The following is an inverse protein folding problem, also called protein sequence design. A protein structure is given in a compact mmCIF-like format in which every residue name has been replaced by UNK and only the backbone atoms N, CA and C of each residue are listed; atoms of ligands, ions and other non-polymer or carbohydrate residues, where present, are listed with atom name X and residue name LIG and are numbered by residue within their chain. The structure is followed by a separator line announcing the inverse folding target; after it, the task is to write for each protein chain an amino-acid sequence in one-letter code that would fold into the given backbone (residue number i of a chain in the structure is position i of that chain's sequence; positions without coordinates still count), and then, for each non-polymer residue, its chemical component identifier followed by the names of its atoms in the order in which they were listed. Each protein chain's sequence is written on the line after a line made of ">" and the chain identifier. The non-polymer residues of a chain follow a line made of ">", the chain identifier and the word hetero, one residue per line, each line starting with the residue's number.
data_IF_338512771304
#
_entry.id   IF_338512771304
#
_cell.length_a   1.000
_cell.length_b   1.000
_cell.length_c   1.000
_cell.angle_alpha   90.00
_cell.angle_beta   90.00
_cell.angle_gamma   90.00
#
_symmetry.space_group_name_H-M   'P 1'
#
loop_
_entity.id
_entity.type
_entity.pdbx_description
1 polymer ?
#
# COMPACT_ATOMS: atom_id res chain seq x y z
N UNK A 1 -15.13 25.08 3.70
CA UNK A 1 -16.46 24.43 3.26
C UNK A 1 -16.17 23.13 3.14
N UNK A 2 -15.35 22.58 2.84
CA UNK A 2 -14.93 20.83 2.37
C UNK A 2 -14.66 20.17 3.72
N UNK A 3 -14.25 20.84 4.95
CA UNK A 3 -14.21 20.35 6.21
C UNK A 3 -14.91 20.08 7.22
N UNK A 4 -16.06 20.14 6.86
CA UNK A 4 -17.30 20.24 7.65
C UNK A 4 -18.95 19.68 7.00
N UNK A 5 -19.50 18.61 7.49
CA UNK A 5 -21.25 18.60 6.83
C UNK A 5 -20.82 17.67 5.51
N UNK A 6 -21.72 17.95 4.30
CA UNK A 6 -21.54 17.01 3.10
C UNK A 6 -20.60 16.86 2.57
N UNK A 7 -19.81 18.10 2.82
CA UNK A 7 -18.63 18.63 1.89
C UNK A 7 -17.08 17.38 2.31
N UNK A 8 -17.19 16.91 3.30
CA UNK A 8 -16.54 15.77 3.99
C UNK A 8 -16.07 14.72 2.71
N UNK A 9 -17.25 14.20 2.59
CA UNK A 9 -17.59 12.88 1.75
C UNK A 9 -17.48 13.14 0.13
N UNK A 10 -17.65 14.74 -0.27
CA UNK A 10 -17.36 14.87 -1.60
C UNK A 10 -16.42 14.70 -2.33
N UNK A 11 -14.86 15.30 -1.45
CA UNK A 11 -13.41 15.32 -1.60
C UNK A 11 -13.49 13.58 -1.75
N UNK A 12 -13.61 12.64 -0.93
CA UNK A 12 -13.17 11.27 -1.40
C UNK A 12 -13.99 10.54 -2.40
N UNK A 13 -15.45 11.23 -2.49
CA UNK A 13 -16.50 10.27 -3.58
C UNK A 13 -15.66 10.81 -5.06
N UNK A 14 -15.52 12.16 -5.02
CA UNK A 14 -14.54 12.82 -6.81
C UNK A 14 -13.27 12.09 -6.80
N UNK A 15 -12.24 11.49 -5.78
CA UNK A 15 -11.08 10.88 -5.78
C UNK A 15 -11.56 9.57 -6.59
N UNK A 16 -12.52 8.93 -5.83
CA UNK A 16 -13.23 7.39 -5.77
C UNK A 16 -13.55 7.54 -7.67
N UNK A 17 -14.41 8.19 -8.08
CA UNK A 17 -14.15 8.77 -9.35
C UNK A 17 -12.91 8.97 -10.43
N UNK A 18 -12.13 10.04 -9.87
CA UNK A 18 -11.17 10.07 -10.82
C UNK A 18 -9.85 8.86 -10.76
N UNK A 19 -9.88 7.94 -9.47
CA UNK A 19 -9.53 6.54 -9.73
C UNK A 19 -10.27 5.63 -10.63
N UNK A 20 -11.33 5.58 -11.08
CA UNK A 20 -12.24 5.29 -11.39
C UNK A 20 -12.32 5.05 -12.64
N UNK A 21 -12.39 6.35 -13.56
CA UNK A 21 -12.44 6.85 -14.71
C UNK A 21 -10.52 6.56 -15.12
N UNK A 22 -9.92 7.29 -14.79
CA UNK A 22 -8.64 7.18 -14.92
C UNK A 22 -8.02 5.62 -15.16
N UNK A 23 -8.81 5.02 -14.52
CA UNK A 23 -8.24 3.18 -14.63
C UNK A 23 -9.27 2.40 -15.96
N UNK A 24 -10.48 2.78 -15.62
CA UNK A 24 -11.41 2.33 -16.65
C UNK A 24 -10.83 2.93 -18.33
N UNK A 25 -10.81 4.37 -18.44
CA UNK A 25 -10.57 4.89 -19.60
C UNK A 25 -8.75 4.44 -20.05
N UNK A 26 -7.59 3.97 -19.12
CA UNK A 26 -6.50 3.25 -19.39
C UNK A 26 -6.81 1.94 -19.72
N UNK A 27 -7.55 0.66 -19.05
CA UNK A 27 -8.01 -0.47 -19.36
C UNK A 27 -8.77 -0.14 -20.94
N UNK A 28 -9.29 0.57 -21.35
CA UNK A 28 -10.44 0.31 -22.58
C UNK A 28 -9.62 1.14 -23.83
N UNK A 29 -8.58 1.78 -23.46
CA UNK A 29 -7.33 2.03 -24.43
C UNK A 29 -6.23 0.88 -25.07
N UNK A 30 -6.08 0.05 -24.02
CA UNK A 30 -5.47 -1.14 -23.85
C UNK A 30 -6.43 -2.46 -24.63
N UNK A 31 -7.23 -2.78 -23.89
CA UNK A 31 -8.06 -3.75 -24.34
C UNK A 31 -9.42 -3.60 -23.67
N UNK A 32 -10.82 -3.24 -24.88
CA UNK A 32 -12.10 -2.57 -24.61
C UNK A 32 -12.77 -4.36 -24.18
N UNK A 33 -12.35 -5.00 -23.86
CA UNK A 33 -13.49 -6.48 -23.68
C UNK A 33 -13.01 -6.54 -22.38
N UNK A 34 -11.52 -6.68 -21.46
CA UNK A 34 -11.37 -6.23 -20.53
C UNK A 34 -11.98 -5.60 -19.85
N UNK A 35 -11.28 -4.43 -20.19
CA UNK A 35 -12.81 -3.43 -19.67
C UNK A 35 -14.12 -3.11 -19.16
N UNK A 36 -14.64 -3.71 -20.39
CA UNK A 36 -16.07 -4.22 -20.28
C UNK A 36 -16.46 -5.29 -19.12
N UNK A 37 -15.63 -5.94 -18.94
CA UNK A 37 -15.76 -6.57 -18.41
C UNK A 37 -15.27 -6.40 -16.61
N UNK A 38 -14.90 -5.08 -16.30
CA UNK A 38 -14.74 -5.00 -15.20
C UNK A 38 -15.85 -4.31 -14.66
N UNK A 39 -16.07 -3.97 -13.66
CA UNK A 39 -17.22 -3.47 -12.91
C UNK A 39 -16.97 -2.19 -12.45
N UNK A 40 -17.84 -1.04 -12.79
CA UNK A 40 -17.08 0.03 -12.55
C UNK A 40 -17.58 0.72 -11.34
N UNK A 41 -18.27 0.08 -10.16
CA UNK A 41 -18.86 0.19 -9.15
C UNK A 41 -17.70 0.01 -8.03
N UNK A 42 -17.33 -1.56 -8.52
CA UNK A 42 -16.15 -1.55 -7.60
C UNK A 42 -14.79 -1.20 -7.64
N UNK A 43 -14.29 -0.82 -8.54
CA UNK A 43 -13.50 0.61 -9.33
C UNK A 43 -14.08 1.70 -8.44
N UNK A 44 -14.84 2.47 -8.53
CA UNK A 44 -15.57 3.73 -7.49
C UNK A 44 -15.27 3.19 -6.41
N UNK A 45 -15.98 2.52 -5.17
CA UNK A 45 -15.86 1.71 -4.20
C UNK A 45 -14.67 2.12 -3.62
N UNK A 46 -13.78 1.05 -4.48
CA UNK A 46 -11.99 1.15 -4.57
C UNK A 46 -11.26 2.50 -4.13
N UNK A 47 -11.75 2.86 -5.19
CA UNK A 47 -10.94 4.18 -5.16
C UNK A 47 -12.21 5.15 -4.33
N UNK A 48 -13.36 5.15 -3.90
CA UNK A 48 -13.14 6.00 -2.79
C UNK A 48 -13.02 5.60 -0.98
N UNK A 49 -12.34 4.27 -1.17
CA UNK A 49 -12.14 3.68 0.02
C UNK A 49 -10.28 4.25 0.13
N UNK A 50 -9.79 4.22 -0.57
CA UNK A 50 -8.38 4.82 -0.73
C UNK A 50 -8.39 6.45 -0.72
N UNK A 51 -9.37 6.86 -1.11
CA UNK A 51 -9.66 8.72 -0.63
C UNK A 51 -9.87 8.86 0.78
N UNK A 52 -10.33 7.88 1.18
CA UNK A 52 -10.59 8.09 2.72
C UNK A 52 -9.17 7.46 3.60
N UNK A 53 -8.36 6.65 3.21
CA UNK A 53 -7.62 6.06 3.83
C UNK A 53 -6.46 7.44 4.04
N UNK A 54 -6.27 8.42 2.35
CA UNK A 54 -5.70 9.06 2.23
C UNK A 54 -5.76 10.41 3.05
N UNK A 55 -6.97 10.44 3.55
CA UNK A 55 -7.27 12.00 3.81
C UNK A 55 -6.80 12.37 5.09
N UNK A 56 -7.04 11.66 6.39
CA UNK A 56 -5.91 11.43 7.52
C UNK A 56 -4.69 12.34 7.30
N UNK A 57 -3.63 11.83 5.86
CA UNK A 57 -2.56 12.13 6.00
C UNK A 57 -2.46 13.27 4.80
N UNK A 58 -3.16 13.51 4.18
CA UNK A 58 -3.01 14.76 3.08
C UNK A 58 -3.77 15.87 3.73
N UNK A 59 -4.98 15.87 5.28
CA UNK A 59 -5.01 17.01 5.26
C UNK A 59 -4.79 17.68 6.64
N UNK A 60 -3.98 16.49 7.50
CA UNK A 60 -3.20 16.91 8.98
C UNK A 60 -2.00 17.36 8.85
N UNK A 61 -1.03 16.93 7.45
CA UNK A 61 -0.04 17.36 6.89
C UNK A 61 0.04 17.91 6.39
N UNK A 62 0.96 19.27 6.85
CA UNK A 62 1.06 20.65 5.72
C UNK A 62 2.16 20.70 4.76
N UNK A 63 1.79 19.65 3.92
CA UNK A 63 2.58 19.48 2.65
C UNK A 63 2.47 20.63 1.78
N UNK A 64 3.47 21.55 1.06
CA UNK A 64 3.57 22.00 -0.14
C UNK A 64 2.73 20.79 -1.60
N UNK A 65 2.21 21.68 -2.16
CA UNK A 65 1.58 20.67 -3.15
C UNK A 65 2.18 19.87 -4.32
N UNK A 66 3.74 19.95 -4.26
CA UNK A 66 4.76 19.53 -5.28
C UNK A 66 5.34 18.10 -4.20
N UNK A 67 5.00 18.77 -2.98
CA UNK A 67 5.70 17.83 -1.91
C UNK A 67 4.92 16.81 -1.99
N UNK A 68 3.14 16.92 -1.69
CA UNK A 68 2.55 15.69 -1.78
C UNK A 68 2.25 14.86 -2.67
N UNK A 69 2.40 15.57 -3.63
CA UNK A 69 2.61 14.61 -5.25
C UNK A 69 3.21 13.90 -5.42
N UNK A 70 4.58 14.52 -4.65
CA UNK A 70 5.68 13.65 -5.22
C UNK A 70 5.64 12.05 -4.06
N UNK A 71 4.79 12.32 -2.64
CA UNK A 71 5.04 11.85 -1.65
C UNK A 71 3.63 10.55 -2.03
N UNK A 72 2.79 10.89 -2.44
CA UNK A 72 1.99 9.78 -2.78
C UNK A 72 1.81 9.40 -4.07
N UNK A 73 2.32 9.55 -4.69
CA UNK A 73 3.54 8.99 -6.19
C UNK A 73 4.11 7.90 -5.53
N UNK A 74 5.22 7.93 -5.05
CA UNK A 74 5.67 6.82 -4.49
C UNK A 74 5.33 6.28 -3.67
N UNK A 75 4.48 6.62 -2.84
CA UNK A 75 3.51 5.56 -1.81
C UNK A 75 2.62 4.80 -2.67
N UNK A 76 1.86 5.11 -3.01
CA UNK A 76 0.84 4.31 -4.05
C UNK A 76 1.67 3.53 -5.17
N UNK A 77 2.65 3.79 -5.67
CA UNK A 77 3.59 2.72 -6.57
C UNK A 77 4.27 2.44 -5.73
N UNK A 78 4.60 2.19 -4.71
CA UNK A 78 5.40 0.79 -3.75
C UNK A 78 4.34 -0.02 -3.64
N UNK A 79 3.33 0.30 -2.27
CA UNK A 79 2.36 -0.22 -2.40
C UNK A 79 1.62 -0.91 -3.21
N UNK A 80 1.27 0.17 -4.17
CA UNK A 80 0.31 -1.00 -5.12
C UNK A 80 0.62 -1.75 -6.46
N UNK A 81 1.27 -1.27 -7.10
CA UNK A 81 1.78 -1.83 -8.67
C UNK A 81 3.13 -2.71 -8.35
N UNK A 82 4.43 -1.73 -7.61
CA UNK A 82 5.51 -2.63 -7.25
C UNK A 82 5.38 -3.60 -6.46
N UNK A 83 3.90 -3.55 -5.56
CA UNK A 83 3.83 -4.67 -4.37
C UNK A 83 3.79 -5.66 -4.97
N UNK A 84 2.73 -5.67 -6.02
CA UNK A 84 1.75 -6.35 -6.71
C UNK A 84 2.70 -7.56 -7.59
N UNK A 85 3.77 -6.60 -8.51
CA UNK A 85 5.01 -7.55 -9.25
C UNK A 85 5.61 -7.99 -7.92
N UNK A 86 5.71 -7.91 -6.74
CA UNK A 86 6.77 -8.66 -5.83
C UNK A 86 6.15 -9.85 -5.86
N UNK A 87 5.31 -9.44 -4.80
CA UNK A 87 3.99 -10.64 -4.65
C UNK A 87 3.89 -11.65 -5.75
N UNK A 88 4.08 -11.68 -6.84
CA UNK A 88 3.54 -12.16 -8.19
C UNK A 88 4.84 -12.99 -8.65
N UNK A 89 5.60 -12.21 -8.08
CA UNK A 89 7.57 -13.13 -8.14
C UNK A 89 7.73 -14.17 -6.67
N UNK A 90 6.60 -13.66 -5.40
CA UNK A 90 7.43 -14.62 -4.61
C UNK A 90 6.57 -15.70 -4.68
N UNK A 91 5.01 -15.71 -5.62
CA UNK A 91 3.85 -16.85 -5.34
C UNK A 91 4.11 -17.38 -6.91
N UNK A 92 5.01 -17.25 -7.44
CA UNK A 92 5.51 -17.94 -8.55
C UNK A 92 4.79 -17.82 -9.96
N UNK A 93 3.71 -17.00 -9.73
CA UNK A 93 2.83 -16.18 -11.06
C UNK A 93 3.55 -15.89 -12.49
N UNK A 94 2.88 -16.02 -13.68
CA UNK A 94 3.37 -15.76 -15.03
C UNK A 94 3.40 -14.37 -15.00
N UNK A 95 4.27 -13.89 -15.22
CA UNK A 95 4.16 -12.11 -16.33
C UNK A 95 3.43 -12.45 -17.69
N UNK A 96 2.09 -12.97 -17.21
CA UNK A 96 1.34 -13.16 -18.81
C UNK A 96 0.75 -11.52 -19.10
N UNK A 97 0.11 -11.19 -20.09
CA UNK A 97 -0.40 -10.41 -20.71
C UNK A 97 -1.14 -9.58 -20.00
N UNK A 98 -2.34 -10.90 -19.42
CA UNK A 98 -3.58 -10.05 -18.55
C UNK A 98 -2.86 -9.56 -17.06
N UNK A 99 -1.42 -9.89 -16.71
CA UNK A 99 -1.26 -9.12 -15.41
C UNK A 99 -0.55 -7.72 -15.84
N UNK A 100 0.12 -8.16 -17.06
CA UNK A 100 1.03 -6.11 -16.92
C UNK A 100 -0.38 -5.74 -18.18
N UNK A 101 -1.80 -5.96 -18.50
CA UNK A 101 -3.03 -5.39 -18.89
C UNK A 101 -3.56 -4.73 -17.62
N UNK A 102 -3.58 -5.26 -16.49
CA UNK A 102 -4.17 -5.22 -15.45
C UNK A 102 -3.10 -3.85 -14.41
N UNK A 103 -1.77 -4.14 -14.65
CA UNK A 103 -1.29 -2.98 -14.05
C UNK A 103 -0.71 -1.78 -14.85
N UNK A 104 -0.65 -1.98 -15.78
CA UNK A 104 -0.77 -0.50 -16.28
C UNK A 104 -1.62 0.59 -15.96
N UNK A 105 -3.05 0.20 -15.97
CA UNK A 105 -3.69 1.12 -15.39
C UNK A 105 -3.94 1.34 -13.85
N UNK A 106 -3.65 0.54 -13.31
CA UNK A 106 -3.27 0.79 -11.74
C UNK A 106 -1.75 1.95 -11.51
N UNK A 107 -1.14 1.78 -12.52
CA UNK A 107 -0.28 2.80 -12.45
C UNK A 107 -0.52 4.05 -12.53
N UNK A 108 -1.61 4.49 -14.08
CA UNK A 108 -1.98 5.45 -14.23
C UNK A 108 -2.56 6.14 -13.32
N UNK A 109 -3.81 5.13 -12.48
CA UNK A 109 -4.46 5.39 -11.65
C UNK A 109 -3.89 5.95 -10.16
N UNK A 110 -2.64 5.33 -10.31
CA UNK A 110 -1.89 5.63 -8.62
C UNK A 110 -1.49 7.25 -8.99
N UNK A 111 -0.79 7.42 -10.41
CA UNK A 111 -0.58 8.93 -10.91
C UNK A 111 -1.98 9.83 -10.55
N UNK A 112 -2.62 9.15 -11.23
CA UNK A 112 -4.26 10.64 -10.89
C UNK A 112 -4.71 10.51 -9.81
N UNK A 113 -5.00 9.85 -8.87
CA UNK A 113 -5.25 9.84 -7.55
C UNK A 113 -3.87 10.71 -6.72
N UNK A 114 -2.53 10.52 -6.88
CA UNK A 114 -1.52 11.35 -6.41
C UNK A 114 -1.74 13.20 -6.78
N UNK A 115 -2.03 13.12 -7.74
CA UNK A 115 -2.12 14.66 -8.22
C UNK A 115 -3.54 15.52 -7.56
N UNK A 116 -4.83 14.46 -8.08
CA UNK A 116 -6.07 14.70 -7.25
C UNK A 116 -6.13 14.69 -5.63
N UNK A 117 -5.64 14.19 -5.41
CA UNK A 117 -5.73 14.11 -3.44
C UNK A 117 -5.42 15.50 -2.87
N UNK A 118 -3.93 15.86 -3.27
CA UNK A 118 -3.56 17.72 -2.96
C UNK A 118 -4.26 18.36 -3.48
N UNK A 119 -5.11 18.13 -4.48
CA UNK A 119 -6.27 19.00 -4.64
C UNK A 119 -7.24 19.38 -4.12
N UNK A 120 -8.15 18.03 -4.27
CA UNK A 120 -9.08 18.31 -3.55
C UNK A 120 -9.24 18.13 -2.35
N UNK A 121 -8.09 17.55 -1.57
CA UNK A 121 -8.14 17.64 0.30
C UNK A 121 -6.43 18.63 0.47
N UNK A 122 -6.78 19.74 0.08
CA UNK A 122 -5.72 20.57 0.92
C UNK A 122 -5.44 20.89 1.80
N UNK A 123 -3.69 20.81 2.12
CA UNK A 123 -3.14 21.56 3.44
C UNK A 123 -3.59 22.57 3.80
N UNK A 124 -4.10 22.60 5.09
CA UNK A 124 -4.14 23.84 5.57
C UNK A 124 -3.26 25.08 5.54
N UNK A 125 -1.72 24.62 6.16
CA UNK A 125 -0.50 25.37 5.70
C UNK A 125 0.16 24.34 4.74
N UNK A 126 1.03 25.24 3.96
CA UNK A 126 1.81 24.57 3.08
C UNK A 126 3.48 24.62 3.51
N UNK A 127 3.73 24.32 4.34
CA UNK A 127 5.05 24.21 5.00
C UNK A 127 5.95 23.51 5.03
N UNK A 128 5.98 22.25 4.15
CA UNK A 128 6.67 20.94 4.55
C UNK A 128 7.23 21.18 3.26
N UNK A 129 8.22 21.32 2.32
CA UNK A 129 8.85 21.23 1.16
C UNK A 129 10.37 20.19 1.07
N UNK A 130 9.85 19.43 -0.43
CA UNK A 130 11.01 17.81 -0.02
C UNK A 130 11.99 18.31 -0.27
N UNK A 131 12.76 19.38 0.09
CA UNK A 131 14.50 19.32 0.72
C UNK A 131 14.15 19.27 2.16
N UNK A 132 12.94 19.90 2.56
CA UNK A 132 13.03 19.57 4.01
C UNK A 132 12.77 18.53 4.62
N UNK A 133 12.12 17.57 3.60
CA UNK A 133 11.51 16.58 3.74
C UNK A 133 12.95 15.93 4.35
N UNK A 134 13.37 15.64 3.21
CA UNK A 134 15.27 15.08 2.55
C UNK A 134 16.23 15.75 3.71
N UNK A 135 16.60 16.54 4.64
CA UNK A 135 17.12 16.68 5.10
C UNK A 135 16.62 16.23 6.60
N UNK A 136 15.48 15.61 6.92
CA UNK A 136 14.93 15.30 8.30
C UNK A 136 15.51 13.68 7.55
N UNK A 137 14.99 12.94 6.55
CA UNK A 137 15.17 11.82 6.13
C UNK A 137 16.31 11.11 6.55
N UNK A 138 17.53 12.06 6.00
CA UNK A 138 19.10 11.71 6.35
C UNK A 138 19.81 11.71 7.39
N UNK A 139 18.57 13.01 8.40
CA UNK A 139 19.41 12.64 9.74
C UNK A 139 18.97 11.78 10.42
N UNK A 140 17.69 11.12 10.23
CA UNK A 140 17.16 9.42 10.77
C UNK A 140 17.68 8.45 10.11
N UNK A 141 18.33 8.21 9.01
CA UNK A 141 19.16 7.40 8.41
C UNK A 141 20.73 7.54 8.71
N UNK A 142 20.44 7.23 9.94
CA UNK A 142 22.02 7.50 10.74
C UNK A 142 22.64 5.31 10.96
N UNK A 143 23.64 5.43 11.87
CA UNK A 143 24.00 3.87 11.65
C UNK A 143 22.68 3.43 12.93
N UNK A 144 21.98 3.81 13.39
CA UNK A 144 21.15 3.36 14.31
C UNK A 144 19.97 3.07 13.52
N UNK A 145 19.23 4.25 12.92
CA UNK A 145 18.40 4.11 11.68
C UNK A 145 18.74 3.34 10.64
N UNK A 146 19.76 2.50 10.18
CA UNK A 146 19.96 1.83 9.39
C UNK A 146 19.46 0.87 9.88
N UNK A 147 20.16 0.22 11.13
CA UNK A 147 19.57 -0.81 11.76
C UNK A 147 18.00 -1.17 11.97
N UNK A 148 17.52 -0.09 12.34
CA UNK A 148 16.09 -0.05 12.47
C UNK A 148 15.07 -0.50 11.14
N UNK A 149 16.04 0.02 10.47
CA UNK A 149 14.94 -0.50 9.01
C UNK A 149 15.63 -1.70 8.31
N UNK A 150 16.70 -1.99 8.43
CA UNK A 150 16.68 -3.87 8.35
C UNK A 150 16.08 -4.11 9.32
N UNK A 151 15.73 -4.15 10.61
CA UNK A 151 15.42 -4.88 11.40
C UNK A 151 13.94 -4.85 10.76
N UNK A 152 13.22 -3.69 10.64
CA UNK A 152 12.05 -3.49 9.99
C UNK A 152 11.25 -4.85 8.68
N UNK A 153 12.73 -4.87 7.72
CA UNK A 153 13.01 -5.91 6.74
C UNK A 153 12.90 -7.01 6.91
N UNK A 154 13.58 -7.27 8.21
CA UNK A 154 13.44 -8.64 8.60
C UNK A 154 12.20 -9.05 9.31
N UNK A 155 11.61 -8.42 10.07
CA UNK A 155 10.61 -8.41 10.68
C UNK A 155 9.21 -8.76 9.65
N UNK A 156 9.17 -7.79 8.93
CA UNK A 156 8.69 -8.21 7.45
C UNK A 156 8.50 -9.78 7.09
N UNK A 157 9.38 -9.93 6.65
CA UNK A 157 10.03 -10.98 5.92
C UNK A 157 9.34 -12.29 6.96
N UNK A 158 9.82 -12.05 8.14
CA UNK A 158 8.68 -13.16 9.48
C UNK A 158 7.63 -13.21 9.28
N UNK A 159 6.79 -12.22 9.59
CA UNK A 159 5.44 -11.98 9.42
C UNK A 159 4.65 -12.29 8.58
N UNK A 160 5.25 -12.10 7.15
CA UNK A 160 4.62 -12.49 5.72
C UNK A 160 5.07 -14.25 5.79
N UNK A 161 6.29 -15.22 6.10
CA UNK A 161 5.77 -16.11 5.72
C UNK A 161 4.85 -16.71 7.26
N UNK A 162 4.96 -16.23 8.23
CA UNK A 162 4.46 -16.91 9.63
C UNK A 162 2.80 -16.70 9.48
N UNK A 163 2.18 -15.77 8.94
CA UNK A 163 0.72 -15.35 8.48
C UNK A 163 0.08 -16.22 7.51
N UNK A 164 1.44 -16.00 6.45
CA UNK A 164 0.80 -17.25 5.02
C UNK A 164 1.11 -18.93 5.73
N UNK A 165 1.86 -18.84 6.16
CA UNK A 165 1.98 -20.69 6.60
C UNK A 165 1.02 -20.85 8.02
N UNK A 166 0.39 -20.38 8.57
CA UNK A 166 -0.57 -20.30 9.09
C UNK A 166 -2.38 -19.97 8.81
N UNK A 167 -2.32 -19.25 7.76
CA UNK A 167 -3.79 -18.80 7.79
C UNK A 167 -4.04 -19.21 6.11
N UNK A 168 -3.27 -19.23 5.46
CA UNK A 168 -3.05 -19.48 3.68
C UNK A 168 -3.48 -20.95 3.65
N UNK A 169 -5.24 -21.05 3.46
CA UNK A 169 -5.74 -22.42 2.68
C UNK A 169 -5.38 -22.97 1.95
N UNK A 170 -4.87 -21.96 0.61
CA UNK A 170 -4.32 -22.47 -0.42
C UNK A 170 -3.41 -23.61 -0.46
N UNK A 171 -2.99 -23.42 0.29
CA UNK A 171 -2.03 -24.41 0.54
C UNK A 171 -2.56 -26.19 0.98
N UNK A 172 -1.69 -27.37 0.47
CA UNK A 172 -2.15 -28.39 0.62
C UNK A 172 -1.58 -29.06 1.66
N UNK A 173 -0.60 -28.73 2.62
CA UNK A 173 0.04 -29.20 3.43
C UNK A 173 -1.21 -28.88 4.69
N UNK A 174 -1.27 -30.17 5.55
CA UNK A 174 -1.92 -30.08 6.93
C UNK A 174 -1.21 -29.08 8.06
N UNK A 175 0.00 -29.52 8.01
CA UNK A 175 0.84 -28.59 8.89
C UNK A 175 1.76 -27.40 8.63
N UNK A 176 2.00 -26.55 9.24
CA UNK A 176 2.24 -25.15 9.27
C UNK A 176 3.62 -25.41 8.36
N UNK A 177 4.55 -26.34 9.15
CA UNK A 177 5.75 -26.47 8.43
C UNK A 177 6.18 -26.87 6.80
N UNK A 178 4.96 -27.61 6.89
CA UNK A 178 4.60 -28.38 5.50
C UNK A 178 4.69 -27.29 4.22
N UNK A 179 3.25 -26.13 5.38
CA UNK A 179 2.55 -25.22 4.28
C UNK A 179 3.96 -23.99 4.18
N UNK A 180 4.78 -24.02 5.31
CA UNK A 180 5.96 -22.83 4.70
C UNK A 180 7.37 -23.45 3.80
N UNK A 181 7.27 -24.75 3.36
CA UNK A 181 8.22 -25.54 2.92
C UNK A 181 7.46 -25.48 1.21
N UNK A 182 6.32 -25.32 1.70
CA UNK A 182 5.06 -25.11 -0.08
C UNK A 182 5.80 -24.17 -0.53
N UNK A 183 5.01 -22.88 -0.33
CA UNK A 183 5.54 -21.44 -0.12
C UNK A 183 7.20 -21.23 -0.32
N UNK A 184 7.77 -21.66 0.14
CA UNK A 184 9.00 -21.82 -0.12
C UNK A 184 9.75 -22.39 -1.32
N UNK A 185 9.13 -23.47 -1.83
CA UNK A 185 9.79 -24.56 -2.97
C UNK A 185 8.87 -23.68 -4.44
N UNK A 186 7.83 -22.87 -4.22
CA UNK A 186 6.86 -22.98 -5.54
C UNK A 186 7.94 -22.02 -6.27
N UNK A 187 7.98 -21.91 -7.65
CA UNK A 187 8.90 -21.82 -8.50
C UNK A 187 8.58 -20.37 -9.49
N UNK A 188 8.90 -19.82 -9.57
CA UNK A 188 10.51 -20.16 -10.36
C UNK A 188 11.35 -19.41 -9.78
N UNK A 189 11.46 -18.84 -8.43
CA UNK A 189 12.61 -17.82 -7.87
C UNK A 189 12.51 -18.56 -6.48
N UNK A 190 14.33 -19.16 -6.29
CA UNK A 190 15.13 -19.71 -5.19
C UNK A 190 14.37 -18.92 -4.13
N UNK A 191 14.45 -20.12 -2.90
CA UNK A 191 14.28 -19.69 -1.33
C UNK A 191 14.93 -18.52 -1.07
N UNK A 192 16.58 -18.33 -1.43
CA UNK A 192 16.82 -17.64 -1.21
C UNK A 192 16.72 -16.14 -1.86
N UNK A 193 16.60 -16.02 -3.18
CA UNK A 193 15.48 -14.75 -3.59
C UNK A 193 14.56 -14.48 -2.95
N UNK A 194 13.66 -15.36 -2.32
CA UNK A 194 12.43 -14.85 -2.14
C UNK A 194 12.63 -14.66 -0.52
N UNK A 195 13.56 -14.85 0.16
CA UNK A 195 14.01 -14.00 1.25
C UNK A 195 13.98 -12.81 1.39
N UNK A 196 14.97 -12.62 -0.10
CA UNK A 196 16.06 -11.06 -0.26
C UNK A 196 14.84 -9.96 -0.86
N UNK A 197 14.02 -10.32 -1.35
CA UNK A 197 12.59 -9.80 -2.17
C UNK A 197 11.74 -9.55 -1.03
N UNK A 198 11.30 -10.46 0.06
CA UNK A 198 10.68 -10.06 0.77
C UNK A 198 11.62 -8.74 2.08
N UNK A 199 12.68 -9.11 2.67
CA UNK A 199 13.28 -8.45 3.14
C UNK A 199 13.54 -6.89 2.30
N UNK A 200 13.82 -6.85 0.78
CA UNK A 200 13.66 -5.54 0.26
C UNK A 200 12.51 -4.82 0.01
N UNK A 201 11.33 -5.74 0.41
CA UNK A 201 10.15 -5.29 0.18
C UNK A 201 10.04 -4.34 1.98
N UNK A 202 10.35 -5.39 2.82
CA UNK A 202 10.15 -4.95 4.35
C UNK A 202 11.35 -3.65 4.22
N UNK A 203 11.99 -3.23 4.10
CA UNK A 203 12.98 -1.88 3.69
C UNK A 203 12.02 -0.85 2.92
N UNK A 204 11.81 -1.19 1.66
CA UNK A 204 11.25 -0.20 1.00
C UNK A 204 9.79 0.14 2.02
N UNK A 205 9.08 -0.70 2.01
CA UNK A 205 7.86 -0.03 2.48
C UNK A 205 8.37 0.59 4.26
N UNK A 206 9.01 0.30 4.71
CA UNK A 206 9.66 0.82 5.67
C UNK A 206 10.51 2.47 5.50
N UNK A 207 10.62 2.27 4.39
CA UNK A 207 11.63 3.83 3.58
C UNK A 207 9.64 5.17 3.63
N UNK A 208 9.17 4.30 2.48
CA UNK A 208 8.03 5.43 2.32
C UNK A 208 7.43 5.35 3.48
N UNK A 209 7.08 4.99 4.35
CA UNK A 209 6.54 5.18 5.74
C UNK A 209 7.09 6.09 6.90
N UNK A 210 8.52 6.34 6.12
CA UNK A 210 9.37 6.87 7.75
C UNK A 210 8.95 8.39 7.43
N UNK A 211 8.94 9.46 5.93
CA UNK A 211 8.34 10.89 6.20
C UNK A 211 7.09 10.67 6.43
N UNK A 212 6.47 10.02 6.71
CA UNK A 212 4.99 9.98 7.65
C UNK A 212 5.49 10.29 9.59
N UNK A 213 6.53 9.40 9.28
CA UNK A 213 6.67 9.44 10.85
C UNK A 213 7.12 10.66 11.59
N UNK A 214 8.00 11.33 10.22
CA UNK A 214 9.22 12.37 10.96
C UNK A 214 8.16 13.47 10.77
N UNK A 215 7.12 13.86 10.45
CA UNK A 215 6.09 15.09 10.30
C UNK A 215 4.43 14.74 11.05
N UNK A 216 4.19 13.61 10.86
CA UNK A 216 2.94 13.08 11.88
C UNK A 216 3.47 13.11 13.10
N UNK A 217 3.35 14.37 14.47
CA UNK A 217 3.61 13.93 15.60
C UNK A 217 2.03 13.56 16.21
N UNK A 218 1.83 12.40 16.80
CA UNK A 218 0.34 11.68 17.39
C UNK A 218 1.08 10.57 18.07
N UNK A 219 0.12 10.52 19.05
CA UNK A 219 0.25 8.54 20.20
C UNK A 219 0.56 8.19 18.92
N UNK A 220 1.43 7.07 19.68
CA UNK A 220 1.54 5.59 19.09
C UNK A 220 0.51 5.21 17.99
N UNK A 221 -0.93 4.62 19.36
CA UNK A 221 -1.89 4.38 18.49
C UNK A 221 -2.53 4.87 17.69
N UNK A 222 -2.19 5.96 17.47
CA UNK A 222 -2.96 6.84 16.07
C UNK A 222 -2.75 6.50 15.05
N UNK A 223 -0.96 6.78 15.08
CA UNK A 223 -0.46 6.51 14.56
C UNK A 223 -0.42 5.00 13.22
N UNK A 224 -0.37 4.07 14.47
CA UNK A 224 -0.35 2.70 14.01
C UNK A 224 -1.81 2.24 13.14
N UNK A 225 -2.79 3.36 13.84
CA UNK A 225 -4.24 3.22 12.97
C UNK A 225 -4.08 3.62 12.27
N UNK A 226 -3.85 4.78 11.61
CA UNK A 226 -3.76 5.45 10.76
C UNK A 226 -3.27 4.88 9.57
N UNK A 227 -1.88 4.85 9.50
CA UNK A 227 -0.53 4.12 9.11
C UNK A 227 -0.75 2.69 8.42
N UNK A 228 -1.78 1.76 9.37
CA UNK A 228 -2.02 0.50 9.00
C UNK A 228 -2.88 0.91 8.18
N UNK A 229 -3.63 1.39 8.72
CA UNK A 229 -5.66 1.76 7.67
C UNK A 229 -4.91 1.87 5.74
N UNK A 230 -3.99 2.80 6.13
CA UNK A 230 -3.60 3.50 4.78
C UNK A 230 -2.98 2.17 4.00
N UNK A 231 -1.43 1.93 5.22
CA UNK A 231 -1.07 0.80 4.05
C UNK A 231 -2.09 -0.53 3.84
N UNK A 232 -2.81 -0.89 4.70
CA UNK A 232 -3.62 -1.96 4.04
C UNK A 232 -4.91 -1.55 3.04
N UNK A 233 -5.11 -0.81 3.05
CA UNK A 233 -5.95 -0.10 2.19
C UNK A 233 -5.33 -0.20 0.80
N UNK A 234 -3.98 0.62 0.79
CA UNK A 234 -3.24 0.64 -0.55
C UNK A 234 -2.53 -0.56 -0.69
N UNK A 235 -2.39 -1.66 -0.28
CA UNK A 235 -1.68 -2.44 -0.54
C UNK A 235 -2.28 -3.75 -0.87
N UNK A 236 -3.38 -4.02 -0.08
CA UNK A 236 -4.50 -5.06 -0.26
C UNK A 236 -5.91 -5.08 -0.49
N UNK A 237 -6.86 -3.95 0.62
CA UNK A 237 -7.98 -3.60 0.17
C UNK A 237 -8.45 -3.36 -1.06
N UNK A 238 -7.91 -2.51 -1.63
CA UNK A 238 -8.27 -1.83 -2.99
C UNK A 238 -8.04 -2.32 -3.95
N UNK A 239 -6.71 -3.26 -4.07
CA UNK A 239 -6.82 -4.01 -5.35
C UNK A 239 -7.37 -5.11 -5.32
N UNK A 240 -7.74 -6.09 -4.01
CA UNK A 240 -8.48 -7.38 -3.89
C UNK A 240 -9.99 -6.83 -4.34
N UNK A 241 -10.82 -5.76 -3.94
CA UNK A 241 -11.55 -4.94 -3.84
C UNK A 241 -12.00 -4.46 -5.57
N UNK A 242 -11.09 -4.00 -6.45
CA UNK A 242 -11.58 -3.59 -7.69
C UNK A 242 -10.94 -4.57 -8.58
N UNK A 243 -10.70 -6.03 -7.98
CA UNK A 243 -10.44 -7.12 -8.82
C UNK A 243 -11.95 -8.46 -8.19
N UNK A 244 -12.47 -8.22 -7.35
CA UNK A 244 -13.25 -9.00 -6.70
C UNK A 244 -13.69 -10.18 -7.35
N UNK A 245 -14.14 -9.72 -8.87
CA UNK A 245 -14.71 -10.80 -9.48
C UNK A 245 -14.04 -12.34 -10.08
N UNK A 246 -12.71 -11.58 -9.84
CA UNK A 246 -11.53 -12.47 -10.68
C UNK A 246 -11.01 -13.36 -8.93
N UNK A 247 -11.36 -13.12 -7.94
CA UNK A 247 -10.68 -13.94 -7.05
C UNK A 247 -11.93 -14.79 -6.59
N UNK A 248 -11.15 -15.90 -5.75
CA UNK A 248 -12.58 -17.10 -5.03
C UNK A 248 -12.73 -16.44 -4.06
N UNK A 249 -13.70 -16.39 -3.10
CA UNK A 249 -14.24 -15.88 -2.25
C UNK A 249 -13.91 -16.14 -0.89
N UNK A 250 -13.76 -17.66 -0.80
CA UNK A 250 -12.62 -17.92 0.44
C UNK A 250 -11.32 -17.41 0.20
N UNK A 251 -10.44 -17.47 -0.71
CA UNK A 251 -9.26 -16.76 -0.97
C UNK A 251 -9.64 -15.48 -0.58
N UNK A 252 -10.35 -15.17 -1.36
CA UNK A 252 -9.74 -13.17 -1.07
C UNK A 252 -10.42 -13.45 0.78
N UNK A 253 -11.28 -13.64 1.77
CA UNK A 253 -10.63 -13.44 2.68
C UNK A 253 -10.04 -13.97 3.41
N UNK A 254 -8.89 -14.82 3.24
CA UNK A 254 -7.49 -14.98 3.62
C UNK A 254 -6.57 -14.02 3.16
N UNK A 255 -6.64 -13.57 1.98
CA UNK A 255 -5.79 -12.61 1.36
C UNK A 255 -5.85 -11.43 2.17
N UNK A 256 -7.44 -11.01 2.81
CA UNK A 256 -7.66 -9.34 2.85
C UNK A 256 -7.54 -9.88 4.52
N UNK A 257 -8.03 -11.32 5.44
CA UNK A 257 -7.61 -11.21 7.22
C UNK A 257 -5.61 -11.26 6.98
N UNK A 258 -4.94 -12.04 6.28
CA UNK A 258 -3.33 -11.89 6.34
C UNK A 258 -2.67 -10.96 6.22
N UNK A 259 -3.47 -10.36 5.17
CA UNK A 259 -2.84 -8.22 4.64
C UNK A 259 -3.05 -7.48 5.65
N UNK A 260 -4.26 -7.74 6.37
CA UNK A 260 -4.62 -6.95 7.77
C UNK A 260 -3.32 -6.75 8.55
N UNK A 261 -3.57 -8.37 9.28
CA UNK A 261 -2.56 -8.96 9.70
C UNK A 261 -0.97 -8.12 9.79
N UNK A 262 -0.63 -8.25 8.75
CA UNK A 262 0.53 -8.23 7.80
C UNK A 262 1.02 -6.84 7.92
N UNK A 263 0.30 -6.02 7.46
CA UNK A 263 0.40 -5.08 7.53
C UNK A 263 0.10 -3.71 8.93
N UNK A 264 -0.72 -4.64 9.44
CA UNK A 264 -0.82 -3.98 10.82
C UNK A 264 0.25 -4.32 12.07
N UNK A 265 0.64 -5.26 12.15
CA UNK A 265 1.73 -5.48 13.13
C UNK A 265 3.09 -5.16 12.22
N UNK A 266 3.05 -5.12 10.76
CA UNK A 266 4.29 -4.57 10.43
C UNK A 266 4.46 -2.90 10.64
N UNK A 267 3.42 -1.95 10.64
CA UNK A 267 3.58 -0.83 10.64
C UNK A 267 3.58 -0.30 12.64
N UNK A 268 3.36 -1.45 13.21
CA UNK A 268 3.15 -0.99 14.40
C UNK A 268 4.34 -1.39 14.77
N UNK A 269 5.18 -2.34 14.65
CA UNK A 269 6.89 -2.26 14.68
C UNK A 269 7.64 -1.03 13.86
N UNK A 270 7.47 -0.72 12.97
CA UNK A 270 7.87 0.39 12.40
C UNK A 270 7.32 1.95 13.26
N UNK A 271 6.27 2.12 14.00
CA UNK A 271 5.79 2.85 14.84
C UNK A 271 6.92 2.93 16.03
N UNK A 272 6.89 1.33 16.65
CA UNK A 272 7.86 1.27 17.72
C UNK A 272 9.11 1.55 17.08
N UNK A 273 9.94 1.81 16.24
CA UNK A 273 11.29 2.15 15.65
C UNK A 273 11.12 3.45 15.28
N UNK A 274 10.16 4.01 14.96
CA UNK A 274 10.63 5.48 14.35
C UNK A 274 9.37 6.52 14.84
N UNK A 275 8.25 5.72 15.38
CA UNK A 275 7.66 6.44 15.82
C UNK A 275 7.97 7.48 17.06
N UNK A 276 7.89 8.89 17.33
CA UNK A 276 8.36 9.64 18.71
C UNK A 276 7.39 9.89 19.58
N UNK A 277 7.26 9.39 20.72
CA UNK A 277 6.68 9.65 21.54
C UNK A 277 6.51 11.44 21.68
N UNK A 278 5.08 12.06 22.04
CA UNK A 278 5.08 12.94 22.40
C UNK A 278 5.58 13.42 23.65
N UNK A 279 6.24 14.17 24.27
CA UNK A 279 7.29 14.66 25.17
C UNK A 279 6.17 15.55 26.06
#
# INVERSE_FOLDING_TARGET
>A
MLTSGLGKYVAPTSLGAGYAIAKMISLRVLDSELAIAQDFTYQFLAGVLLAFALRPVANMIYWKLTTAIVFFTIYLLILGPVGQILRHMIWGNPFDNIFWLLLFPEVIAAFTVSILVPILLPSQQKVISLVLLWKKLQKELNLSGLLKLFGCGLLYTLLFFILHSTFDESFTSPFWMGRLQELLSLPPISVQEKIMLLWGQGILNTLILLPLFLVFFREKVELIVVFGSLSFVVAVFSPAFANFQRIEPLLLVDQVFIGFCLQFLFVASAVFCFGRNEK
#
